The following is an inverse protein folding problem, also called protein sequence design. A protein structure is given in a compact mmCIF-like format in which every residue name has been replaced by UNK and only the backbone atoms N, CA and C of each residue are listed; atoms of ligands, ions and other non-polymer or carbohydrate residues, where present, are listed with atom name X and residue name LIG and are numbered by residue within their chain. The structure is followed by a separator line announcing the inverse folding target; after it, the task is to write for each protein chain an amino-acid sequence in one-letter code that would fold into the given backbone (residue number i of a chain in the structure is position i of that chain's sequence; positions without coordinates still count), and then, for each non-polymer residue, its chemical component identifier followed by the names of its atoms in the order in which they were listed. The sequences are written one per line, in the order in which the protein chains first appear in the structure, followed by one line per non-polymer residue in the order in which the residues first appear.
data_IF_427683117730
#
_entry.id   IF_427683117730
#
_cell.length_a   1.000
_cell.length_b   1.000
_cell.length_c   1.000
_cell.angle_alpha   90.00
_cell.angle_beta   90.00
_cell.angle_gamma   90.00
#
_symmetry.space_group_name_H-M   'P 1'
#
loop_
_entity.id
_entity.type
_entity.pdbx_description
1 polymer ?
#
# COMPACT_ATOMS: atom_id res chain seq x y z
N UNK A 1 4.02 10.21 -2.04
CA UNK A 1 3.07 8.90 -2.61
C UNK A 1 3.82 8.68 -3.98
N UNK A 2 3.74 7.48 -3.83
CA UNK A 2 3.75 6.58 -5.37
C UNK A 2 2.73 5.94 -5.79
N UNK A 3 1.92 6.37 -6.58
CA UNK A 3 0.85 5.80 -7.48
C UNK A 3 0.60 4.91 -9.00
N UNK A 4 0.85 4.28 -9.61
CA UNK A 4 0.14 3.71 -10.28
C UNK A 4 -0.02 4.86 -11.99
N UNK A 5 -0.22 4.99 -12.60
CA UNK A 5 -0.28 5.92 -14.09
C UNK A 5 -1.29 5.35 -15.20
N UNK A 6 -0.73 4.39 -15.77
CA UNK A 6 -1.06 3.55 -16.69
C UNK A 6 -0.12 2.30 -16.81
N UNK A 7 -0.96 0.96 -17.13
CA UNK A 7 -0.78 -0.81 -16.95
C UNK A 7 0.49 -0.58 -18.31
N UNK A 8 1.49 -0.68 -17.77
CA UNK A 8 2.25 -0.59 -18.54
C UNK A 8 2.70 -2.28 -19.46
N UNK A 9 2.79 -3.08 -18.49
CA UNK A 9 2.55 -4.40 -18.63
C UNK A 9 2.61 -5.54 -19.58
N UNK A 10 1.18 -5.25 -19.63
CA UNK A 10 0.12 -5.99 -20.20
C UNK A 10 -1.19 -5.64 -21.36
N UNK A 11 -0.85 -4.49 -21.98
CA UNK A 11 -0.80 -3.77 -23.14
C UNK A 11 -1.51 -5.06 -24.33
N UNK A 12 -1.20 -6.21 -24.41
CA UNK A 12 -1.67 -7.02 -25.23
C UNK A 12 -2.36 -8.18 -24.35
N UNK A 13 -3.02 -8.19 -23.08
CA UNK A 13 -4.30 -8.70 -22.35
C UNK A 13 -5.56 -8.21 -22.89
N UNK A 14 -6.53 -9.57 -23.52
CA UNK A 14 -7.97 -9.33 -23.47
C UNK A 14 -8.64 -8.81 -21.90
N UNK A 15 -9.57 -8.38 -21.37
CA UNK A 15 -10.10 -7.72 -20.39
C UNK A 15 -11.80 -8.59 -20.46
N UNK A 16 -11.85 -9.02 -19.30
CA UNK A 16 -13.50 -9.70 -19.31
C UNK A 16 -14.20 -8.30 -19.99
N UNK A 17 -15.04 -8.36 -20.62
CA UNK A 17 -16.24 -6.91 -20.86
C UNK A 17 -16.87 -6.37 -19.85
N UNK A 18 -16.37 -4.65 -19.50
CA UNK A 18 -16.82 -4.11 -18.48
C UNK A 18 -15.43 -4.10 -17.31
N UNK A 19 -14.90 -4.88 -17.61
CA UNK A 19 -13.48 -4.65 -16.54
C UNK A 19 -12.16 -3.95 -17.11
N UNK A 20 -11.67 -3.02 -16.39
CA UNK A 20 -10.94 -2.27 -16.54
C UNK A 20 -9.09 -2.31 -16.10
N UNK A 21 -8.59 -2.29 -16.81
CA UNK A 21 -6.49 -3.37 -16.58
C UNK A 21 -6.16 -2.43 -15.57
N UNK A 22 -6.61 -1.46 -15.11
CA UNK A 22 -6.63 -0.94 -13.89
C UNK A 22 -7.24 -1.54 -12.94
N UNK A 23 -8.05 -2.08 -12.75
CA UNK A 23 -8.83 -3.00 -11.68
C UNK A 23 -7.86 -4.64 -11.25
N UNK A 24 -6.75 -4.13 -12.35
CA UNK A 24 -5.91 -5.51 -11.67
C UNK A 24 -4.54 -5.12 -11.82
N UNK A 25 -4.06 -4.03 -12.92
CA UNK A 25 -2.86 -3.78 -13.51
C UNK A 25 -2.20 -3.17 -12.32
N UNK A 26 -2.63 -1.78 -11.66
CA UNK A 26 -2.37 -0.91 -10.81
C UNK A 26 -1.79 -1.25 -9.40
N UNK A 27 -2.57 -2.30 -9.12
CA UNK A 27 -2.06 -3.47 -7.90
C UNK A 27 -0.71 -4.07 -8.13
N UNK A 28 -0.84 -4.51 -9.47
CA UNK A 28 0.14 -5.20 -9.63
C UNK A 28 1.75 -4.64 -10.12
N UNK A 29 1.46 -3.05 -10.05
CA UNK A 29 2.12 -2.57 -11.03
C UNK A 29 2.93 -1.57 -9.35
N UNK A 30 2.15 -1.64 -8.53
CA UNK A 30 2.19 -0.75 -7.34
C UNK A 30 3.06 -2.09 -6.31
N UNK A 31 2.66 -3.05 -6.41
CA UNK A 31 3.48 -3.95 -6.46
C UNK A 31 5.33 -4.52 -6.38
N UNK A 32 5.46 -4.66 -8.26
CA UNK A 32 6.21 -4.38 -9.02
C UNK A 32 7.23 -3.51 -7.87
N UNK A 33 6.81 -1.55 -8.11
CA UNK A 33 8.10 -0.88 -7.54
C UNK A 33 7.78 -1.15 -5.91
N UNK A 34 7.27 -1.53 -5.31
CA UNK A 34 7.52 -1.82 -4.40
C UNK A 34 9.25 -2.48 -4.00
N UNK A 35 9.11 -4.10 -4.70
CA UNK A 35 9.52 -5.32 -4.90
C UNK A 35 11.04 -4.37 -5.56
N UNK A 36 10.92 -3.29 -6.46
CA UNK A 36 12.06 -2.44 -6.92
C UNK A 36 12.67 -2.09 -6.04
N UNK A 37 12.12 -1.07 -5.38
CA UNK A 37 12.80 -0.25 -4.71
C UNK A 37 13.38 -1.37 -3.65
N UNK A 38 12.59 -1.97 -3.17
CA UNK A 38 13.35 -3.08 -1.77
C UNK A 38 14.18 -4.18 -2.35
N UNK A 39 14.47 -4.17 -3.71
CA UNK A 39 15.67 -5.89 -3.92
C UNK A 39 16.51 -4.74 -4.84
N UNK A 40 16.68 -3.34 -5.13
CA UNK A 40 17.48 -2.77 -5.27
C UNK A 40 17.98 -2.08 -4.57
N UNK A 41 17.66 -2.21 -2.74
CA UNK A 41 18.63 -1.71 -1.94
C UNK A 41 18.15 -0.10 -1.54
N UNK A 42 17.24 0.38 -2.28
CA UNK A 42 16.95 1.92 -2.69
C UNK A 42 16.38 2.22 -0.86
N UNK A 43 15.65 1.38 -0.03
CA UNK A 43 15.19 1.27 0.80
C UNK A 43 15.84 1.47 2.02
N UNK A 44 16.90 0.46 1.93
CA UNK A 44 18.09 0.56 2.91
C UNK A 44 19.48 1.78 2.40
N UNK A 45 19.27 1.92 1.48
CA UNK A 45 20.35 3.45 0.65
C UNK A 45 20.02 4.59 1.28
N UNK A 46 18.51 4.80 1.32
CA UNK A 46 18.41 6.15 1.54
C UNK A 46 17.01 6.10 2.65
N UNK A 47 16.83 6.12 4.23
CA UNK A 47 16.35 5.36 5.14
C UNK A 47 15.71 6.58 5.50
N UNK A 48 16.02 8.29 4.97
CA UNK A 48 15.09 9.31 5.55
C UNK A 48 13.91 9.43 4.09
N UNK A 49 14.04 8.56 2.96
CA UNK A 49 12.59 9.07 2.06
C UNK A 49 11.50 7.89 2.89
N UNK A 50 10.46 8.79 2.97
CA UNK A 50 9.12 8.14 3.65
C UNK A 50 8.29 7.56 1.97
N UNK A 51 7.96 6.37 2.15
CA UNK A 51 7.53 5.89 0.77
C UNK A 51 5.89 5.40 1.46
N UNK A 52 4.83 6.25 1.13
CA UNK A 52 3.57 5.88 1.16
C UNK A 52 2.90 5.39 -0.46
N UNK A 53 2.71 3.80 -0.25
CA UNK A 53 2.25 3.63 -1.60
C UNK A 53 0.75 3.21 -1.33
N UNK A 54 0.25 3.81 -2.38
CA UNK A 54 -1.44 3.25 -3.18
C UNK A 54 -1.89 1.96 -2.40
N UNK A 55 -3.24 2.23 -2.62
CA UNK A 55 -4.17 1.16 -2.71
C UNK A 55 -3.69 -0.17 -1.43
N UNK A 56 -3.12 0.52 -0.42
CA UNK A 56 -3.07 -0.88 0.60
C UNK A 56 -1.47 -1.35 0.03
N UNK A 57 -0.89 -0.86 -0.93
CA UNK A 57 0.74 -1.88 -1.41
C UNK A 57 0.10 -2.24 -2.51
N UNK A 58 -0.76 -2.27 -3.11
CA UNK A 58 -1.23 -3.31 -4.44
C UNK A 58 -1.64 -4.94 -3.68
N UNK A 59 -0.87 -5.74 -4.55
CA UNK A 59 -1.05 -7.20 -4.01
C UNK A 59 0.23 -7.86 -2.99
N UNK A 60 1.08 -6.57 -2.41
CA UNK A 60 2.10 -6.82 -1.89
C UNK A 60 1.47 -7.71 0.04
N UNK A 61 0.73 -7.81 0.63
CA UNK A 61 0.31 -7.62 1.90
C UNK A 61 -0.09 -9.47 1.38
N UNK A 62 -0.74 -9.65 0.29
CA UNK A 62 -0.55 -10.96 0.51
C UNK A 62 0.30 -11.77 -0.42
N UNK A 63 1.19 -11.53 -1.34
CA UNK A 63 2.30 -12.11 -1.80
C UNK A 63 3.59 -11.91 -0.82
N UNK A 64 3.29 -11.05 -0.05
CA UNK A 64 4.34 -10.70 1.18
C UNK A 64 5.31 -12.23 2.00
N UNK A 65 5.40 -13.20 2.14
CA UNK A 65 5.69 -14.00 2.08
C UNK A 65 6.49 -14.93 1.62
N UNK A 66 5.79 -14.96 0.08
CA UNK A 66 6.60 -15.82 -1.05
C UNK A 66 7.68 -15.01 -1.87
N UNK A 67 7.27 -13.46 -1.66
CA UNK A 67 8.63 -12.33 -1.81
C UNK A 67 9.71 -12.56 -0.73
N UNK A 68 9.51 -12.73 0.47
CA UNK A 68 10.36 -12.92 1.49
C UNK A 68 11.43 -14.03 1.13
N UNK A 69 10.57 -15.24 0.96
CA UNK A 69 11.24 -16.84 0.39
C UNK A 69 12.25 -16.40 -0.74
N UNK A 70 11.71 -16.03 -1.53
CA UNK A 70 12.52 -15.16 -2.69
C UNK A 70 13.61 -13.99 -2.33
N UNK A 71 13.38 -13.72 -1.77
CA UNK A 71 14.50 -12.25 -0.91
C UNK A 71 15.81 -13.37 -0.36
N UNK A 72 15.79 -14.08 0.25
CA UNK A 72 16.84 -15.19 0.69
C UNK A 72 18.10 -14.80 -0.13
N UNK A 73 18.12 -14.60 -0.91
CA UNK A 73 18.86 -14.37 -2.26
C UNK A 73 19.69 -13.29 -2.73
N UNK A 74 19.31 -12.24 -1.84
CA UNK A 74 19.37 -10.55 -2.11
C UNK A 74 19.65 -10.24 -0.56
N UNK A 75 20.39 -10.72 0.10
CA UNK A 75 20.95 -10.36 1.36
C UNK A 75 21.63 -9.09 1.74
N UNK A 76 22.41 -8.43 0.53
CA UNK A 76 22.99 -7.69 0.62
C UNK A 76 22.04 -6.37 0.31
N UNK A 77 20.65 -6.39 -0.71
CA UNK A 77 19.81 -5.23 -0.48
C UNK A 77 18.80 -5.52 0.46
N UNK A 78 18.64 -6.53 1.16
CA UNK A 78 17.16 -6.77 2.21
C UNK A 78 18.09 -7.55 3.59
N UNK A 79 19.50 -6.79 4.37
CA UNK A 79 19.66 -7.12 5.14
C UNK A 79 19.16 -8.14 6.20
N UNK A 80 17.62 -7.31 6.49
CA UNK A 80 16.72 -7.97 7.41
C UNK A 80 15.44 -8.98 6.66
N UNK A 81 15.35 -8.93 5.58
CA UNK A 81 14.59 -9.62 4.67
C UNK A 81 13.50 -8.76 4.10
N UNK A 82 12.42 -9.21 3.55
CA UNK A 82 11.81 -7.93 2.48
C UNK A 82 10.71 -7.58 3.46
N UNK A 83 9.90 -8.11 4.14
CA UNK A 83 9.16 -8.37 5.31
C UNK A 83 9.23 -7.13 6.59
N UNK A 84 10.94 -7.24 6.42
CA UNK A 84 11.42 -6.11 7.15
C UNK A 84 11.32 -4.60 6.83
N UNK A 85 11.64 -4.22 5.66
CA UNK A 85 11.56 -3.46 4.78
C UNK A 85 10.15 -2.96 4.23
N UNK A 86 8.99 -3.64 4.73
CA UNK A 86 7.45 -3.30 3.98
C UNK A 86 7.29 -2.32 5.41
N UNK A 87 8.16 -2.82 6.46
CA UNK A 87 7.57 -2.10 8.30
C UNK A 87 8.11 -0.55 8.30
N UNK A 88 9.10 -0.14 6.63
CA UNK A 88 9.31 1.00 6.79
C UNK A 88 8.46 1.99 6.34
N UNK A 89 7.65 1.10 5.62
CA UNK A 89 6.76 2.17 4.48
C UNK A 89 5.26 2.46 5.14
N UNK A 90 4.69 3.26 4.15
CA UNK A 90 3.30 3.62 4.56
C UNK A 90 2.59 3.29 3.48
N UNK A 91 0.78 3.26 3.82
CA UNK A 91 0.00 2.66 2.54
C UNK A 91 -1.47 3.67 3.15
N UNK A 92 -1.80 3.38 2.04
CA UNK A 92 -3.36 4.57 1.67
C UNK A 92 -4.42 3.41 1.55
N UNK A 93 -5.09 3.91 2.00
CA UNK A 93 -6.50 2.72 2.36
C UNK A 93 -7.64 2.92 0.68
N UNK A 94 -6.79 3.71 -0.41
CA UNK A 94 -7.69 4.12 -1.52
C UNK A 94 -8.21 2.89 -2.31
N UNK A 95 -9.10 2.30 -2.87
CA UNK A 95 -9.82 1.62 -3.34
C UNK A 95 -9.48 0.22 -2.42
N UNK A 96 -9.09 0.23 -1.06
CA UNK A 96 -8.42 -0.50 -0.64
C UNK A 96 -8.97 -0.81 1.19
N UNK A 97 -10.43 -0.09 1.09
CA UNK A 97 -10.65 0.11 2.14
C UNK A 97 -12.00 -1.10 2.32
N UNK A 98 -11.62 -2.08 2.71
CA UNK A 98 -12.29 -3.23 2.92
C UNK A 98 -11.59 -4.61 3.72
N UNK A 99 -12.12 -5.56 4.10
CA UNK A 99 -11.74 -6.04 5.33
C UNK A 99 -10.86 -7.03 4.97
N UNK A 100 -10.63 -7.53 3.65
CA UNK A 100 -9.76 -8.32 3.05
C UNK A 100 -8.70 -8.06 2.72
N UNK A 101 -8.72 -6.34 2.12
CA UNK A 101 -7.13 -6.61 2.21
C UNK A 101 -6.64 -5.55 3.22
N UNK A 102 -7.62 -4.82 4.10
CA UNK A 102 -6.91 -4.54 5.36
C UNK A 102 -6.59 -5.50 6.61
N UNK A 103 -6.77 -6.64 6.47
CA UNK A 103 -6.30 -7.77 7.01
C UNK A 103 -5.01 -8.15 7.00
N UNK A 104 -5.46 -8.41 5.48
CA UNK A 104 -3.79 -8.67 5.26
C UNK A 104 -2.57 -7.59 5.06
N UNK A 105 -2.66 -6.28 5.36
CA UNK A 105 -2.38 -5.18 5.40
C UNK A 105 -1.60 -5.00 6.80
N UNK A 106 -2.40 -5.43 7.47
CA UNK A 106 -2.29 -5.61 9.60
C UNK A 106 -1.43 -6.44 9.52
N UNK A 107 -1.41 -8.21 8.66
CA UNK A 107 -0.80 -9.01 9.19
C UNK A 107 0.90 -8.38 8.95
N UNK A 108 1.35 -7.55 8.03
CA UNK A 108 2.95 -6.65 8.14
C UNK A 108 3.03 -5.58 8.61
N UNK A 109 1.68 -4.67 8.73
CA UNK A 109 2.48 -3.68 9.43
C UNK A 109 1.37 -3.12 10.48
N UNK A 110 1.75 -1.75 11.46
CA UNK A 110 0.54 -1.19 12.54
C UNK A 110 0.17 0.07 11.59
N UNK A 111 -1.06 0.23 12.16
CA UNK A 111 -2.47 1.27 12.52
C UNK A 111 -1.55 2.46 11.54
N UNK A 112 -0.64 2.92 12.97
CA UNK A 112 0.20 4.05 12.87
C UNK A 112 0.78 3.88 11.48
N UNK A 113 0.83 3.25 10.27
CA UNK A 113 1.55 3.23 8.81
C UNK A 113 0.63 3.23 8.26
N UNK A 114 -1.27 3.16 8.46
CA UNK A 114 -1.84 3.54 7.31
C UNK A 114 -2.63 5.05 7.23
N UNK A 115 -2.33 5.57 6.10
CA UNK A 115 -2.53 6.76 5.81
C UNK A 115 -4.48 6.36 5.41
N UNK A 116 -4.86 7.75 5.31
CA UNK A 116 -6.62 8.33 4.36
C UNK A 116 -5.97 8.06 3.33
N UNK A 117 -6.74 7.74 2.05
CA UNK A 117 -6.83 8.61 0.17
C UNK A 117 -8.07 7.61 0.04
N UNK A 118 -8.37 8.26 -1.24
CA UNK A 118 -9.43 8.06 -1.59
C UNK A 118 -9.52 7.99 -3.12
N UNK A 119 -8.08 8.33 -3.83
CA UNK A 119 -8.54 8.29 -5.01
C UNK A 119 -9.51 9.05 -5.58
N UNK A 120 -9.97 10.34 -5.28
CA UNK A 120 -11.18 10.73 -6.34
C UNK A 120 -10.25 11.46 -7.63
N UNK A 121 -11.06 11.49 -9.00
CA UNK A 121 -12.47 11.41 -8.63
C UNK A 121 -12.37 9.70 -8.74
N UNK A 122 -11.83 9.19 -9.35
CA UNK A 122 -12.88 7.54 -9.79
C UNK A 122 -12.56 7.05 -8.41
N UNK A 123 -11.59 6.75 -7.07
CA UNK A 123 -11.90 5.75 -6.12
C UNK A 123 -13.27 6.47 -4.97
N UNK A 124 -14.31 7.30 -5.27
CA UNK A 124 -15.22 7.72 -4.32
C UNK A 124 -14.56 9.35 -3.86
N UNK A 125 -16.02 9.13 -2.72
CA UNK A 125 -15.62 10.23 -1.60
C UNK A 125 -15.06 10.23 -0.11
N UNK A 126 -14.37 11.02 0.17
CA UNK A 126 -13.80 10.72 1.39
C UNK A 126 -14.79 10.26 2.38
N UNK A 127 -16.33 10.74 2.92
CA UNK A 127 -17.18 9.82 3.65
C UNK A 127 -17.25 8.66 3.02
N UNK A 128 -17.37 8.20 1.27
CA UNK A 128 -17.36 6.91 1.13
C UNK A 128 -16.36 6.03 1.99
N UNK A 129 -14.99 6.22 1.57
CA UNK A 129 -13.79 5.58 2.46
C UNK A 129 -13.92 5.74 3.46
N UNK A 130 -14.46 6.66 4.45
CA UNK A 130 -14.61 6.90 6.30
C UNK A 130 -15.55 5.83 6.66
N UNK A 131 -16.68 6.10 5.96
CA UNK A 131 -18.01 4.78 5.82
C UNK A 131 -17.15 3.48 5.82
N UNK A 132 -16.49 3.39 4.59
CA UNK A 132 -16.10 1.71 4.52
C UNK A 132 -15.31 1.25 5.62
N UNK A 133 -14.22 1.83 5.81
CA UNK A 133 -13.29 1.72 6.81
C UNK A 133 -13.77 1.29 8.15
N UNK A 134 -14.80 1.93 8.63
CA UNK A 134 -15.48 1.32 9.55
C UNK A 134 -16.14 0.41 10.16
N UNK A 135 -17.17 0.68 9.00
CA UNK A 135 -17.75 -0.88 8.51
C UNK A 135 -16.96 -2.14 8.24
N UNK A 136 -15.87 -2.41 8.09
CA UNK A 136 -14.91 -3.24 8.36
C UNK A 136 -14.82 -4.08 9.65
N UNK A 137 -14.99 -3.37 10.60
CA UNK A 137 -15.24 -3.74 11.84
C UNK A 137 -13.87 -4.29 12.29
N UNK A 138 -13.01 -3.38 11.82
CA UNK A 138 -10.92 -4.03 12.20
C UNK A 138 -10.57 -2.66 13.38
N UNK A 139 -10.98 -1.40 13.27
CA UNK A 139 -10.48 -0.53 13.72
C UNK A 139 -11.16 0.07 14.90
N UNK A 140 -10.82 0.29 16.11
CA UNK A 140 -11.31 1.14 17.12
C UNK A 140 -11.73 2.70 16.76
N UNK A 141 -12.24 3.35 17.65
CA UNK A 141 -12.25 4.64 17.04
C UNK A 141 -10.90 5.35 17.01
N UNK A 142 -9.76 5.47 18.13
CA UNK A 142 -8.76 5.85 17.95
C UNK A 142 -8.26 5.05 16.57
N UNK A 143 -8.27 4.32 16.33
CA UNK A 143 -7.40 3.84 14.84
C UNK A 143 -8.13 4.55 13.88
N UNK A 144 -9.18 4.81 13.64
CA UNK A 144 -10.23 5.67 12.43
C UNK A 144 -9.43 6.69 12.59
N UNK A 145 -8.85 7.50 13.56
CA UNK A 145 -8.78 9.12 14.16
C UNK A 145 -7.78 8.94 13.26
N UNK A 146 -6.93 8.41 13.89
CA UNK A 146 -5.20 8.12 13.12
C UNK A 146 -5.08 8.03 11.80
N UNK A 147 -5.82 7.30 11.25
CA UNK A 147 -5.71 6.44 9.76
C UNK A 147 -6.17 8.23 9.31
N UNK A 148 -7.55 8.62 9.84
CA UNK A 148 -7.88 9.67 8.67
C UNK A 148 -6.74 10.69 8.95
N UNK A 149 -6.40 11.11 9.75
CA UNK A 149 -5.39 12.56 9.81
C UNK A 149 -4.52 12.48 10.48
N UNK A 150 -4.49 11.84 12.01
CA UNK A 150 -2.87 11.95 12.92
C UNK A 150 -2.13 11.36 12.52
N UNK A 151 -2.23 10.19 11.82
CA UNK A 151 -0.90 9.41 10.86
C UNK A 151 -0.39 10.12 9.86
N UNK A 152 -1.26 11.19 9.17
CA UNK A 152 -0.51 11.86 7.85
C UNK A 152 0.02 12.98 8.61
N UNK A 153 -0.38 13.53 9.57
CA UNK A 153 0.42 14.86 10.48
C UNK A 153 1.58 14.87 10.96
N UNK A 154 1.20 13.35 11.62
CA UNK A 154 2.95 12.79 11.75
C UNK A 154 4.06 12.42 10.88
N UNK A 155 3.30 12.69 9.71
CA UNK A 155 4.54 12.25 8.36
C UNK A 155 4.99 13.95 8.06
N UNK A 156 3.93 14.40 8.16
CA UNK A 156 3.84 15.78 6.97
C UNK A 156 3.52 16.94 8.64
N UNK A 157 4.00 17.53 9.59
CA UNK A 157 4.05 17.94 11.16
C UNK A 157 4.14 19.96 10.35
N UNK A 158 3.83 19.75 9.23
CA UNK A 158 3.72 21.27 8.64
C UNK A 158 2.49 21.24 8.68
N UNK A 159 1.27 20.39 8.61
CA UNK A 159 -0.18 20.37 9.02
C UNK A 159 -0.78 19.99 10.14
N UNK A 160 -0.36 20.33 10.92
CA UNK A 160 -0.21 20.05 11.94
C UNK A 160 -1.06 21.03 13.05
#
# INVERSE_FOLDING_TARGET
SVHPTAANCCRNLEYAPGTSASSIEYGTDTTRAIMGIAFNGDAVRFPDIRFIWSHAGGSVPFLADRIDRAGNRAKEALPNGFSAELKKFYYDVAGAANRGALVSLLELVETSQIVFGTDFPPGGTSSDVARDLADTGLFSESDLRAIDRENAVSLFPRFA
#
